data_IF_466476764932
#
_entry.id   IF_466476764932
#
_cell.length_a   1.000
_cell.length_b   1.000
_cell.length_c   1.000
_cell.angle_alpha   90.00
_cell.angle_beta   90.00
_cell.angle_gamma   90.00
#
_symmetry.space_group_name_H-M   'P 1'
#
loop_
_entity.id
_entity.type
_entity.pdbx_description
1 polymer ?
#
# COMPACT_ATOMS: atom_id res chain seq x y z
N UNK A 1 60.65 7.38 -18.60
CA UNK A 1 59.32 7.48 -18.57
C UNK A 1 59.02 6.79 -19.92
N UNK A 2 57.61 5.58 -19.40
CA UNK A 2 57.07 5.12 -20.79
C UNK A 2 55.80 4.97 -20.05
N UNK A 3 55.32 5.81 -21.05
CA UNK A 3 53.31 5.34 -21.47
C UNK A 3 53.05 3.92 -21.76
N UNK A 4 52.25 3.67 -20.60
CA UNK A 4 51.10 2.09 -20.54
C UNK A 4 49.93 2.77 -20.01
N UNK A 5 49.30 3.10 -21.56
CA UNK A 5 48.72 1.94 -22.11
C UNK A 5 47.69 1.16 -21.87
N UNK A 6 47.02 1.08 -20.22
CA UNK A 6 46.15 0.36 -19.76
C UNK A 6 44.78 0.08 -20.23
N UNK A 7 44.67 1.19 -20.96
CA UNK A 7 42.88 1.48 -21.49
C UNK A 7 42.44 0.89 -22.84
N UNK A 8 43.27 -0.07 -22.78
CA UNK A 8 42.56 -1.00 -24.33
C UNK A 8 41.97 -2.60 -24.58
N UNK A 9 43.02 -3.44 -23.73
CA UNK A 9 43.31 -4.63 -23.96
C UNK A 9 42.31 -5.44 -22.61
N UNK A 10 40.95 -5.60 -22.08
CA UNK A 10 40.54 -6.28 -21.52
C UNK A 10 39.20 -6.91 -22.09
N UNK A 11 39.15 -6.17 -23.42
CA UNK A 11 37.81 -7.04 -24.24
C UNK A 11 38.69 -7.92 -25.10
N UNK A 12 38.44 -8.95 -25.66
CA UNK A 12 38.91 -10.40 -26.30
C UNK A 12 39.47 -10.90 -25.66
N UNK A 13 39.44 -12.15 -25.02
CA UNK A 13 39.45 -13.39 -24.88
C UNK A 13 38.32 -14.05 -23.66
N UNK A 14 37.42 -14.08 -23.96
CA UNK A 14 36.53 -15.73 -23.55
C UNK A 14 35.06 -16.03 -23.74
N UNK A 15 35.17 -16.02 -25.23
CA UNK A 15 34.29 -16.72 -25.71
C UNK A 15 34.21 -18.02 -25.50
N UNK A 16 33.19 -18.18 -24.79
CA UNK A 16 32.51 -19.78 -24.74
C UNK A 16 31.32 -19.46 -24.74
N UNK A 17 30.09 -20.15 -25.38
CA UNK A 17 28.73 -20.63 -25.72
C UNK A 17 28.30 -21.29 -24.38
N UNK A 18 27.63 -21.41 -23.98
CA UNK A 18 26.34 -21.79 -23.80
C UNK A 18 24.89 -21.57 -23.90
N UNK A 19 24.45 -21.73 -25.10
CA UNK A 19 22.79 -20.91 -25.49
C UNK A 19 22.71 -22.33 -24.57
N UNK A 20 21.32 -22.08 -24.07
CA UNK A 20 19.99 -23.02 -22.91
C UNK A 20 18.89 -22.06 -23.69
N UNK A 21 18.51 -22.88 -24.68
CA UNK A 21 17.13 -22.22 -24.85
C UNK A 21 16.40 -23.21 -24.06
N UNK A 22 15.72 -22.33 -23.54
CA UNK A 22 14.50 -23.07 -22.11
C UNK A 22 13.07 -22.03 -22.23
N UNK A 23 12.72 -22.09 -23.82
CA UNK A 23 10.64 -21.71 -23.47
C UNK A 23 10.02 -22.63 -22.74
N UNK A 24 10.40 -22.21 -21.91
CA UNK A 24 8.81 -22.59 -21.04
C UNK A 24 7.75 -21.80 -21.26
N UNK A 25 7.14 -22.43 -22.65
CA UNK A 25 5.15 -21.71 -22.57
C UNK A 25 4.37 -22.28 -21.75
N UNK A 26 4.09 -21.00 -21.29
CA UNK A 26 3.20 -20.84 -20.15
C UNK A 26 1.78 -21.28 -20.64
N UNK A 27 1.07 -22.44 -20.39
CA UNK A 27 -0.27 -22.47 -20.92
C UNK A 27 -1.38 -21.41 -20.17
N UNK A 28 -2.45 -20.64 -21.24
CA UNK A 28 -3.15 -19.68 -20.70
C UNK A 28 -3.80 -20.25 -19.68
N UNK A 29 -3.66 -19.71 -18.34
CA UNK A 29 -4.55 -20.19 -17.25
C UNK A 29 -6.21 -19.54 -17.50
N UNK A 30 -6.77 -20.99 -17.86
CA UNK A 30 -8.27 -21.04 -17.98
C UNK A 30 -8.44 -20.33 -16.88
N UNK A 31 -9.40 -18.72 -17.41
CA UNK A 31 -10.74 -18.04 -16.77
C UNK A 31 -11.69 -19.20 -15.50
N UNK A 32 -11.68 -19.06 -14.48
CA UNK A 32 -12.95 -19.74 -13.60
C UNK A 32 -14.49 -18.69 -14.74
N UNK A 33 -15.44 -19.39 -15.36
CA UNK A 33 -16.57 -19.06 -15.65
C UNK A 33 -17.26 -18.88 -14.31
N UNK A 34 -18.16 -17.59 -14.57
CA UNK A 34 -19.00 -17.46 -13.13
C UNK A 34 -20.09 -18.17 -13.49
N UNK A 35 -20.63 -18.69 -12.39
CA UNK A 35 -21.65 -19.26 -12.19
C UNK A 35 -22.96 -18.85 -12.82
N UNK A 36 -24.10 -19.63 -13.73
CA UNK A 36 -25.05 -19.07 -13.79
C UNK A 36 -25.85 -19.11 -12.89
N UNK A 37 -26.52 -17.60 -12.93
CA UNK A 37 -27.77 -17.54 -12.27
C UNK A 37 -29.13 -18.65 -11.76
N UNK A 38 -29.02 -18.75 -10.02
CA UNK A 38 -29.91 -18.88 -9.42
C UNK A 38 -30.79 -17.53 -8.86
N UNK A 39 -32.19 -17.59 -9.54
CA UNK A 39 -32.86 -16.35 -8.74
C UNK A 39 -33.55 -17.11 -7.57
N UNK A 40 -33.98 -16.36 -6.55
CA UNK A 40 -35.11 -15.08 -6.21
C UNK A 40 -34.54 -14.93 -5.19
N UNK A 41 -34.35 -13.41 -4.61
CA UNK A 41 -34.67 -12.89 -3.09
C UNK A 41 -35.46 -12.00 -3.07
N UNK A 42 -36.20 -11.14 -2.50
CA UNK A 42 -37.36 -9.94 -2.60
C UNK A 42 -36.68 -8.15 -2.97
N UNK A 43 -37.61 -7.68 -3.48
CA UNK A 43 -37.49 -6.08 -3.10
C UNK A 43 -37.47 -5.59 -2.48
N UNK A 44 -36.50 -5.10 -1.83
CA UNK A 44 -36.31 -4.20 -0.76
C UNK A 44 -36.68 -2.77 -1.47
N UNK A 45 -37.49 -1.74 -0.63
CA UNK A 45 -37.76 -0.57 -0.93
C UNK A 45 -36.63 0.31 -1.47
N UNK A 46 -36.76 0.89 -2.54
CA UNK A 46 -35.55 1.59 -3.60
C UNK A 46 -35.09 2.86 -2.32
N UNK A 47 -34.56 2.80 -1.63
CA UNK A 47 -33.62 3.97 -0.94
C UNK A 47 -32.80 4.72 -2.05
N UNK A 48 -33.59 6.30 -2.06
CA UNK A 48 -32.74 7.39 -3.21
C UNK A 48 -31.31 7.00 -3.34
N UNK A 49 -31.58 7.29 -4.73
CA UNK A 49 -29.88 6.80 -5.28
C UNK A 49 -28.84 7.89 -4.56
N UNK A 50 -27.65 7.30 -3.45
CA UNK A 50 -26.71 8.20 -3.19
C UNK A 50 -25.64 9.06 -4.38
N UNK A 51 -25.33 10.11 -4.42
CA UNK A 51 -24.30 10.94 -5.43
C UNK A 51 -23.24 9.80 -5.52
N UNK A 52 -22.85 9.36 -6.27
CA UNK A 52 -22.08 8.61 -6.85
C UNK A 52 -20.67 9.56 -7.07
N UNK A 53 -19.40 8.69 -5.88
CA UNK A 53 -18.30 9.85 -5.72
C UNK A 53 -17.60 10.02 -7.16
N UNK A 54 -17.32 11.21 -7.41
CA UNK A 54 -16.43 11.68 -8.61
C UNK A 54 -15.33 11.27 -8.28
N UNK A 55 -14.67 10.20 -8.97
CA UNK A 55 -13.15 9.80 -9.00
C UNK A 55 -12.73 11.66 -9.77
N UNK A 56 -11.57 11.98 -8.68
CA UNK A 56 -10.59 13.47 -8.77
C UNK A 56 -9.26 12.43 -9.20
N UNK A 57 -8.71 13.22 -9.85
CA UNK A 57 -7.26 13.69 -10.68
C UNK A 57 -6.28 12.67 -9.04
N UNK A 58 -6.73 12.98 -7.82
CA UNK A 58 -5.99 12.91 -6.84
C UNK A 58 -6.10 10.89 -6.49
N UNK A 59 -7.35 11.04 -6.16
CA UNK A 59 -7.73 9.78 -6.41
C UNK A 59 -7.17 8.62 -7.54
N UNK A 60 -7.25 9.41 -8.88
CA UNK A 60 -6.65 8.41 -10.05
C UNK A 60 -5.51 7.92 -10.06
N UNK A 61 -4.29 9.38 -8.93
CA UNK A 61 -3.19 9.35 -8.94
C UNK A 61 -2.57 8.30 -7.68
N UNK A 62 -3.65 7.81 -6.75
CA UNK A 62 -3.02 7.48 -6.06
C UNK A 62 -3.75 5.74 -6.14
N UNK A 63 -4.87 5.54 -6.79
CA UNK A 63 -4.79 4.17 -7.88
C UNK A 63 -3.78 3.84 -8.28
N UNK A 64 -3.12 4.58 -9.00
CA UNK A 64 -2.26 4.64 -9.82
C UNK A 64 -0.71 3.85 -8.79
N UNK A 65 -0.42 4.95 -7.97
CA UNK A 65 0.44 4.80 -6.93
C UNK A 65 0.35 2.82 -6.33
N UNK A 66 -0.77 2.95 -5.75
CA UNK A 66 -1.44 1.38 -5.42
C UNK A 66 -0.61 0.25 -6.08
N UNK A 67 -1.37 0.91 -7.51
CA UNK A 67 -0.88 -0.75 -8.64
C UNK A 67 0.63 -0.40 -8.59
N UNK A 68 0.95 0.28 -8.79
CA UNK A 68 2.28 0.41 -9.06
C UNK A 68 3.36 -0.76 -8.08
N UNK A 69 2.81 0.11 -6.95
CA UNK A 69 3.07 -0.73 -5.76
C UNK A 69 3.19 -2.04 -5.57
N UNK A 70 1.99 -2.89 -6.00
CA UNK A 70 1.59 -4.16 -5.79
C UNK A 70 2.39 -4.55 -7.31
N UNK A 71 2.95 -4.15 -8.13
CA UNK A 71 3.97 -4.67 -9.04
C UNK A 71 5.37 -4.19 -8.94
N UNK A 72 5.39 -4.00 -7.59
CA UNK A 72 6.95 -3.87 -7.23
C UNK A 72 7.65 -2.55 -8.24
N UNK A 73 6.83 -2.24 -8.72
CA UNK A 73 7.08 -0.68 -9.45
C UNK A 73 7.47 0.53 -8.16
N UNK A 74 8.75 0.50 -7.31
CA UNK A 74 8.33 1.18 -5.95
C UNK A 74 9.23 2.80 -6.44
N UNK A 75 9.95 2.75 -7.45
CA UNK A 75 9.80 4.18 -7.83
C UNK A 75 9.03 5.21 -8.15
N UNK A 76 8.24 4.30 -9.09
CA UNK A 76 6.77 5.09 -9.69
C UNK A 76 5.79 4.82 -8.55
N UNK A 77 6.10 3.85 -7.81
CA UNK A 77 4.93 4.29 -6.59
C UNK A 77 4.84 5.33 -6.19
N UNK A 78 6.54 5.47 -5.36
CA UNK A 78 6.44 6.91 -4.91
C UNK A 78 6.45 7.80 -5.59
N UNK A 79 6.51 8.37 -6.73
CA UNK A 79 6.01 9.29 -7.78
C UNK A 79 4.43 9.40 -7.54
N UNK A 80 3.85 8.59 -7.68
CA UNK A 80 2.33 8.72 -7.94
C UNK A 80 1.53 8.96 -6.58
N UNK A 81 2.45 8.34 -5.17
CA UNK A 81 1.59 8.49 -4.02
C UNK A 81 2.15 10.12 -3.37
N UNK A 82 3.22 10.81 -4.02
CA UNK A 82 3.47 12.10 -4.18
C UNK A 82 2.43 13.41 -5.09
N UNK A 83 2.16 12.65 -6.49
CA UNK A 83 1.63 13.39 -6.70
C UNK A 83 0.04 13.60 -6.68
N UNK A 84 -0.42 12.13 -5.57
CA UNK A 84 -1.51 12.09 -5.25
C UNK A 84 -2.09 13.43 -3.82
N UNK A 85 -0.84 13.54 -3.05
CA UNK A 85 -0.68 13.91 -2.05
C UNK A 85 -0.42 15.51 -2.29
N UNK A 86 0.00 15.56 -3.49
CA UNK A 86 0.32 17.75 -4.02
C UNK A 86 -1.22 17.56 -4.93
N UNK A 87 -2.07 16.79 -5.73
CA UNK A 87 -3.45 17.10 -5.62
C UNK A 87 -4.36 17.31 -4.66
N UNK A 88 -3.93 16.84 -3.36
CA UNK A 88 -4.99 17.06 -2.50
C UNK A 88 -6.22 16.27 -2.16
N UNK A 89 -5.53 15.13 -1.95
CA UNK A 89 -6.76 13.71 -1.17
C UNK A 89 -7.43 14.58 -0.40
N UNK A 90 -8.63 14.14 -0.56
CA UNK A 90 -10.00 14.59 0.01
C UNK A 90 -10.28 13.83 1.31
N UNK A 91 -10.17 12.74 1.16
CA UNK A 91 -10.64 11.58 2.15
C UNK A 91 -9.41 11.08 3.32
N UNK A 92 -9.24 11.27 4.67
CA UNK A 92 -8.26 11.38 5.34
C UNK A 92 -7.24 10.23 5.23
N UNK A 93 -7.90 9.01 5.08
CA UNK A 93 -7.99 7.50 5.25
C UNK A 93 -7.03 7.22 3.68
N UNK A 94 -7.41 7.85 2.93
CA UNK A 94 -6.44 8.29 1.43
C UNK A 94 -5.60 8.66 1.65
N UNK A 95 -5.07 9.78 2.25
CA UNK A 95 -4.50 10.27 2.60
C UNK A 95 -3.16 9.70 3.24
N UNK A 96 -3.86 9.20 4.64
CA UNK A 96 -2.95 8.37 5.29
C UNK A 96 -2.26 6.79 4.45
N UNK A 97 -3.47 6.34 3.58
CA UNK A 97 -2.80 5.23 3.02
C UNK A 97 -1.72 5.52 1.92
N UNK A 98 -1.54 6.83 1.33
CA UNK A 98 -0.53 7.13 0.34
C UNK A 98 0.69 7.53 0.97
N UNK A 99 0.73 8.13 2.48
CA UNK A 99 1.75 7.66 3.89
C UNK A 99 2.49 6.64 4.14
N UNK A 100 1.25 5.74 4.22
CA UNK A 100 2.07 4.32 4.73
C UNK A 100 2.83 3.50 3.83
N UNK A 101 2.02 3.53 2.75
CA UNK A 101 3.26 3.29 1.28
C UNK A 101 4.53 4.20 1.18
N UNK A 102 4.23 5.37 1.27
CA UNK A 102 5.76 5.54 1.22
C UNK A 102 6.62 5.66 2.24
N UNK A 103 5.97 5.48 3.58
CA UNK A 103 6.61 4.76 4.79
C UNK A 103 7.49 3.58 4.34
N UNK A 104 6.28 2.63 3.88
CA UNK A 104 7.02 1.13 3.77
C UNK A 104 8.19 1.25 2.73
N UNK A 105 8.17 2.33 1.53
CA UNK A 105 9.27 2.37 0.91
C UNK A 105 10.23 2.95 1.34
N UNK A 106 10.05 3.94 1.94
CA UNK A 106 11.41 4.25 2.29
C UNK A 106 11.90 3.89 3.83
N UNK A 107 11.30 2.93 4.11
CA UNK A 107 12.13 2.25 5.19
C UNK A 107 12.71 0.84 4.35
N UNK A 108 12.62 0.66 3.14
CA UNK A 108 12.79 -0.62 2.54
C UNK A 108 14.16 -0.11 1.75
N UNK A 109 14.37 1.58 1.50
CA UNK A 109 15.50 2.08 0.69
C UNK A 109 16.20 2.89 2.15
N UNK A 110 16.21 2.50 3.21
CA UNK A 110 17.16 2.86 3.68
C UNK A 110 16.84 4.33 4.64
N UNK A 111 15.93 4.83 4.17
CA UNK A 111 15.65 6.36 4.53
C UNK A 111 14.81 7.00 5.70
N UNK A 112 15.44 6.30 6.85
CA UNK A 112 14.66 5.70 8.09
C UNK A 112 14.08 7.68 8.33
N UNK A 113 14.67 8.22 8.26
CA UNK A 113 14.11 9.77 8.93
C UNK A 113 12.67 9.94 7.79
N UNK A 114 13.07 9.95 6.81
CA UNK A 114 11.66 9.83 5.83
C UNK A 114 10.35 8.87 5.69
N UNK A 115 10.95 7.67 6.72
CA UNK A 115 10.11 6.93 7.23
C UNK A 115 9.51 7.08 8.05
N UNK A 116 10.07 7.49 8.89
CA UNK A 116 9.03 8.16 10.36
C UNK A 116 8.05 9.09 10.00
N UNK A 117 9.01 9.99 9.14
CA UNK A 117 7.96 11.15 9.27
C UNK A 117 6.78 10.93 8.18
N UNK A 118 6.51 9.70 7.49
CA UNK A 118 5.58 9.34 6.52
C UNK A 118 4.24 8.83 7.70
N UNK A 119 5.16 7.89 8.62
CA UNK A 119 3.91 7.51 9.06
C UNK A 119 3.51 8.58 10.30
N UNK A 120 4.06 9.00 10.64
CA UNK A 120 3.76 10.31 11.58
C UNK A 120 2.64 11.11 10.92
N UNK A 121 2.87 11.59 9.03
CA UNK A 121 1.79 12.13 8.44
C UNK A 121 0.54 11.36 8.56
N UNK A 122 0.92 10.37 8.05
CA UNK A 122 -0.03 8.80 8.18
C UNK A 122 -1.10 8.94 9.21
N UNK A 123 -0.53 8.92 10.41
CA UNK A 123 -1.53 9.40 11.70
C UNK A 123 -2.09 11.00 12.31
N UNK A 124 -1.33 11.58 11.42
CA UNK A 124 -1.58 12.81 11.23
C UNK A 124 -2.84 13.16 10.32
N UNK A 125 -2.78 12.55 9.33
CA UNK A 125 -4.16 13.01 8.51
C UNK A 125 -5.50 11.57 8.89
N UNK A 126 -5.22 10.78 9.61
CA UNK A 126 -5.78 9.73 10.46
C UNK A 126 -5.68 9.62 11.54
N UNK A 127 -6.06 9.59 12.32
CA UNK A 127 -5.96 10.01 13.67
C UNK A 127 -6.45 7.80 14.25
N UNK A 128 -6.99 7.49 13.62
CA UNK A 128 -7.09 6.03 13.61
C UNK A 128 -6.61 5.23 12.80
N UNK A 129 -5.51 5.53 12.00
CA UNK A 129 -4.20 4.77 11.45
C UNK A 129 -3.52 3.99 12.15
N UNK A 130 -3.78 2.85 11.83
CA UNK A 130 -2.95 1.78 12.40
C UNK A 130 -2.32 0.37 11.29
N UNK A 131 -0.79 0.18 11.67
CA UNK A 131 -0.53 -0.55 11.04
C UNK A 131 -1.48 -2.10 11.12
N UNK A 132 -1.47 -2.96 10.94
CA UNK A 132 -2.35 -4.56 10.81
C UNK A 132 -1.09 -5.13 11.81
N UNK A 133 -1.58 -6.26 12.80
CA UNK A 133 -0.78 -7.12 13.68
C UNK A 133 0.96 -7.28 12.78
N UNK A 134 0.63 -8.27 11.23
CA UNK A 134 1.40 -8.47 10.55
C UNK A 134 2.41 -7.27 9.97
N UNK A 135 1.76 -6.28 9.73
CA UNK A 135 2.75 -5.44 9.28
C UNK A 135 3.52 -4.54 10.26
N UNK A 136 2.99 -4.43 11.68
CA UNK A 136 3.66 -3.70 12.78
C UNK A 136 4.81 -4.58 13.43
N UNK A 137 4.92 -6.04 12.75
CA UNK A 137 5.50 -6.81 12.89
C UNK A 137 6.97 -7.06 12.19
N UNK A 138 7.01 -6.14 10.95
CA UNK A 138 7.65 -6.35 9.97
C UNK A 138 9.47 -5.86 10.67
N UNK A 139 10.41 -6.51 10.35
CA UNK A 139 11.81 -5.91 11.34
C UNK A 139 12.18 -4.85 10.72
N UNK A 140 12.21 -4.11 9.16
CA UNK A 140 12.32 -3.43 8.96
C UNK A 140 11.66 -2.17 9.46
N UNK A 141 10.57 -1.85 8.98
CA UNK A 141 9.73 -0.89 9.50
C UNK A 141 9.01 -0.90 10.10
N UNK A 142 8.35 -1.56 11.31
CA UNK A 142 7.88 -2.15 12.80
C UNK A 142 8.54 -1.79 13.93
N UNK A 143 9.91 -1.47 13.70
CA UNK A 143 10.53 -0.35 15.11
C UNK A 143 10.43 1.23 14.56
N UNK A 144 10.61 1.36 13.42
CA UNK A 144 10.77 2.84 12.82
C UNK A 144 9.03 3.45 13.71
N UNK A 145 8.04 2.06 12.70
CA UNK A 145 6.80 2.79 13.41
C UNK A 145 6.11 3.04 14.69
N UNK A 146 6.96 1.84 15.69
CA UNK A 146 6.52 2.21 16.78
C UNK A 146 7.24 3.50 17.44
N UNK A 147 8.42 3.49 17.12
CA UNK A 147 9.21 4.90 17.26
C UNK A 147 8.40 6.58 17.36
N UNK A 148 7.57 5.82 15.92
CA UNK A 148 7.19 7.32 15.18
C UNK A 148 5.46 7.77 15.64
N UNK A 149 4.93 6.64 16.28
CA UNK A 149 3.57 6.89 16.35
C UNK A 149 3.26 6.47 18.24
N UNK A 150 3.24 7.38 19.14
CA UNK A 150 3.21 7.08 20.32
C UNK A 150 1.72 5.83 20.48
N UNK A 151 2.29 4.90 21.93
CA UNK A 151 1.20 4.03 21.55
C UNK A 151 0.04 4.15 22.32
N UNK A 152 -1.16 4.53 21.70
CA UNK A 152 -2.14 4.66 22.29
C UNK A 152 -2.69 4.00 22.93
N UNK A 153 -2.67 3.82 24.42
CA UNK A 153 -3.19 3.19 24.91
C UNK A 153 -5.02 3.07 24.68
N UNK A 154 -5.54 1.64 24.11
CA UNK A 154 -7.00 2.07 23.81
C UNK A 154 -7.57 2.94 24.73
N UNK A 155 -8.27 3.40 24.78
CA UNK A 155 -9.24 4.64 24.86
C UNK A 155 -10.33 3.72 25.85
N UNK A 156 -10.37 3.71 27.34
CA UNK A 156 -11.26 2.53 27.58
C UNK A 156 -12.98 3.13 27.73
N UNK A 157 -13.77 1.96 26.56
CA UNK A 157 -14.96 2.74 25.75
C UNK A 157 -15.02 2.84 27.68
N UNK A 158 -16.49 3.69 27.85
CA UNK A 158 -16.76 4.43 28.80
C UNK A 158 -18.38 2.56 29.23
N UNK A 159 -18.37 1.99 29.76
CA UNK A 159 -18.94 1.01 30.15
C UNK A 159 -20.49 1.69 30.24
N UNK A 160 -21.51 1.28 29.15
CA UNK A 160 -22.31 1.51 29.26
C UNK A 160 -23.12 0.76 30.46
N UNK A 161 -22.80 1.78 31.63
CA UNK A 161 -24.13 0.40 32.87
C UNK A 161 -25.22 0.43 32.50
N UNK A 162 -25.37 -1.20 32.47
CA UNK A 162 -26.54 -2.04 32.10
C UNK A 162 -27.61 -0.98 32.98
N UNK A 163 -28.56 -0.51 32.23
CA UNK A 163 -30.08 -0.50 32.87
C UNK A 163 -30.67 -1.70 33.26
N UNK A 164 -30.62 -1.64 34.75
CA UNK A 164 -31.41 -2.97 35.33
C UNK A 164 -32.88 -3.13 34.60
N UNK A 165 -33.48 -3.88 33.90
CA UNK A 165 -34.88 -4.13 33.46
C UNK A 165 -34.91 -5.02 34.62
N UNK A 166 -36.03 -4.28 35.64
CA UNK A 166 -36.60 -5.20 36.45
C UNK A 166 -37.79 -5.86 36.14
N UNK A 167 -37.96 -6.99 36.91
CA UNK A 167 -38.95 -8.02 36.40
C UNK A 167 -40.51 -7.48 36.55
N UNK A 168 -41.51 -7.40 36.23
CA UNK A 168 -42.72 -7.45 35.69
C UNK A 168 -43.67 -9.13 36.23
N UNK A 169 -44.26 -8.40 36.79
CA UNK A 169 -45.16 -9.62 37.70
C UNK A 169 -45.78 -10.74 37.33
#
# INVERSE_FOLDING_TARGET
MRIHAHFAFHRLTTLLAVLMLSACTMPPKDAPQPPKLVASAPAVPVAAPAPTPVVTAADAALAQGLKAYQAAQYTTAETQFNTALQAGLTVPADVATAHKHLAFIYCTSRRETACAKAFKAARAADPGFALSKAEAGHPMWGPVYRKALPVVKPASTPAKKGAAVKPQP
#
